data_IF_289175599812
#
_entry.id   IF_289175599812
#
_cell.length_a   1.000
_cell.length_b   1.000
_cell.length_c   1.000
_cell.angle_alpha   90.00
_cell.angle_beta   90.00
_cell.angle_gamma   90.00
#
_symmetry.space_group_name_H-M   'P 1'
#
loop_
_entity.id
_entity.type
_entity.pdbx_description
1 polymer ?
#
# COMPACT_ATOMS: atom_id res chain seq x y z
N UNK A 1 24.16 -23.40 -25.47
CA UNK A 1 22.78 -23.09 -25.03
C UNK A 1 23.16 -23.71 -23.54
N UNK A 2 23.05 -22.32 -22.35
CA UNK A 2 23.31 -23.09 -20.89
C UNK A 2 21.96 -22.26 -20.26
N UNK A 3 21.11 -22.87 -20.07
CA UNK A 3 19.74 -22.64 -18.96
C UNK A 3 20.97 -22.13 -17.92
N UNK A 4 20.31 -21.11 -17.50
CA UNK A 4 20.67 -20.20 -16.21
C UNK A 4 19.25 -20.54 -15.20
N UNK A 5 19.49 -21.49 -14.07
CA UNK A 5 18.30 -21.87 -13.18
C UNK A 5 18.30 -20.21 -12.34
N UNK A 6 17.30 -19.51 -12.12
CA UNK A 6 16.85 -18.66 -11.01
C UNK A 6 16.59 -19.41 -10.28
N UNK A 7 17.98 -19.54 -9.31
CA UNK A 7 18.40 -20.04 -8.26
C UNK A 7 16.87 -19.18 -7.12
N UNK A 8 15.80 -19.55 -6.09
CA UNK A 8 14.93 -19.38 -6.02
C UNK A 8 15.84 -18.79 -4.36
N UNK A 9 16.82 -17.88 -3.76
CA UNK A 9 17.56 -17.44 -2.75
C UNK A 9 16.70 -16.85 -1.45
N UNK A 10 15.80 -17.49 -0.93
CA UNK A 10 15.89 -17.16 0.30
C UNK A 10 15.31 -16.48 1.14
N UNK A 11 14.06 -15.06 1.00
CA UNK A 11 13.78 -14.69 1.78
C UNK A 11 13.50 -15.46 3.30
N UNK A 12 13.98 -16.02 3.98
CA UNK A 12 14.37 -16.43 4.98
C UNK A 12 15.01 -15.43 5.93
N UNK A 13 14.62 -14.71 6.71
CA UNK A 13 14.73 -13.57 8.25
C UNK A 13 13.36 -13.94 8.81
N UNK A 14 12.77 -14.82 9.29
CA UNK A 14 11.96 -15.00 10.58
C UNK A 14 12.57 -14.30 11.28
N UNK A 15 11.90 -13.14 12.09
CA UNK A 15 11.53 -12.79 13.41
C UNK A 15 10.96 -13.54 14.02
N UNK A 16 11.57 -14.71 14.91
CA UNK A 16 10.43 -15.68 15.22
C UNK A 16 9.41 -14.93 16.17
N UNK A 17 8.60 -15.12 15.65
CA UNK A 17 6.91 -14.72 15.77
C UNK A 17 6.56 -15.50 17.60
N UNK A 18 6.86 -14.64 18.67
CA UNK A 18 5.94 -15.05 19.83
C UNK A 18 4.63 -14.93 19.94
N UNK A 19 4.10 -15.86 19.11
CA UNK A 19 3.02 -16.51 19.41
C UNK A 19 1.26 -16.21 19.54
N UNK A 20 0.94 -14.75 19.67
CA UNK A 20 0.04 -13.99 19.98
C UNK A 20 -0.64 -13.81 18.25
N UNK A 21 -1.29 -14.50 17.59
CA UNK A 21 -1.43 -14.43 16.20
C UNK A 21 -1.63 -12.99 16.24
N UNK A 22 -1.43 -12.20 15.74
CA UNK A 22 -2.16 -10.40 14.66
C UNK A 22 -3.14 -11.33 13.91
N UNK A 23 -4.28 -11.36 14.53
CA UNK A 23 -5.42 -11.34 14.02
C UNK A 23 -7.00 -10.94 14.18
N UNK A 24 -7.99 -10.58 12.85
CA UNK A 24 -8.96 -9.99 13.33
C UNK A 24 -9.94 -11.01 12.74
N UNK A 25 -9.65 -12.49 12.88
CA UNK A 25 -10.99 -13.16 11.92
C UNK A 25 -12.31 -13.20 12.91
N UNK A 26 -11.76 -12.51 14.14
CA UNK A 26 -13.08 -12.98 15.15
C UNK A 26 -13.31 -11.46 15.72
N UNK A 27 -13.05 -10.65 15.32
CA UNK A 27 -13.41 -9.11 15.45
C UNK A 27 -15.01 -8.97 15.16
N UNK A 28 -15.49 -8.70 16.44
CA UNK A 28 -16.85 -8.32 16.05
C UNK A 28 -17.05 -7.32 15.60
N UNK A 29 -18.40 -6.61 14.79
CA UNK A 29 -18.69 -6.03 14.07
C UNK A 29 -19.05 -4.53 14.93
N UNK A 30 -18.07 -3.54 14.06
CA UNK A 30 -18.28 -2.32 14.50
C UNK A 30 -16.33 -2.28 16.27
N UNK A 31 -16.30 -3.50 16.33
CA UNK A 31 -14.98 -3.52 17.05
C UNK A 31 -13.92 -2.49 15.97
N UNK A 32 -12.51 -2.43 17.20
CA UNK A 32 -11.45 -2.19 16.66
C UNK A 32 -10.12 -2.85 16.86
N UNK A 33 -9.41 -2.50 15.99
CA UNK A 33 -8.40 -4.03 16.55
C UNK A 33 -7.09 -2.82 15.74
N UNK A 34 -5.71 -2.87 16.62
CA UNK A 34 -5.62 -3.56 17.86
C UNK A 34 -6.05 -3.04 18.78
N UNK A 35 -5.81 -3.57 20.07
CA UNK A 35 -6.32 -2.46 21.79
C UNK A 35 -4.98 -1.48 21.68
N UNK A 36 -5.14 -0.32 22.44
CA UNK A 36 -4.17 -0.34 22.86
C UNK A 36 -2.87 -0.93 23.67
N UNK A 37 -2.92 -1.73 24.05
CA UNK A 37 -1.47 -2.55 24.64
C UNK A 37 -0.78 -2.83 23.40
N UNK A 38 -1.88 -3.70 22.49
CA UNK A 38 -1.39 -4.28 21.34
C UNK A 38 -0.65 -3.64 20.41
N UNK A 39 -0.97 -2.17 20.44
CA UNK A 39 -0.55 -1.02 19.36
C UNK A 39 1.01 -1.20 19.49
N UNK A 40 0.79 -0.81 21.09
CA UNK A 40 2.46 -0.96 21.78
C UNK A 40 3.32 -1.86 21.53
N UNK A 41 3.17 -2.61 21.79
CA UNK A 41 3.59 -4.06 21.49
C UNK A 41 3.91 -4.24 20.01
N UNK A 42 3.07 -3.75 19.15
CA UNK A 42 3.70 -3.74 17.92
C UNK A 42 4.63 -2.74 17.21
N UNK A 43 4.56 -1.46 17.72
CA UNK A 43 5.18 -0.51 17.37
C UNK A 43 6.64 -0.70 18.25
N UNK A 44 6.79 -1.25 19.89
CA UNK A 44 7.80 -1.32 20.13
C UNK A 44 8.80 -2.85 19.55
N UNK A 45 7.76 -3.71 18.74
CA UNK A 45 8.07 -4.81 18.02
C UNK A 45 9.20 -4.31 16.54
N UNK A 46 9.35 -2.85 17.02
CA UNK A 46 9.56 -2.40 15.63
C UNK A 46 8.74 -2.04 14.24
N UNK A 47 7.55 -2.70 13.94
CA UNK A 47 6.59 -1.86 13.12
C UNK A 47 7.16 -0.45 12.62
N UNK A 48 6.80 -0.02 11.59
CA UNK A 48 6.92 1.30 10.89
C UNK A 48 5.68 1.51 10.73
N UNK A 49 4.53 0.29 10.52
CA UNK A 49 3.52 1.01 10.06
C UNK A 49 2.38 -0.28 10.86
N UNK A 50 1.97 0.52 11.70
CA UNK A 50 0.92 -0.20 12.34
C UNK A 50 -1.20 -0.24 11.95
N UNK A 51 -1.23 -0.99 11.33
CA UNK A 51 -2.50 -0.60 10.87
C UNK A 51 -3.82 -0.94 12.17
N UNK A 52 -4.58 0.45 11.66
CA UNK A 52 -6.22 0.15 13.55
C UNK A 52 -7.04 0.09 12.23
N UNK A 53 -8.20 -1.40 12.31
CA UNK A 53 -8.82 -1.72 11.59
C UNK A 53 -10.09 -1.53 12.74
N UNK A 54 -11.20 -1.50 11.56
CA UNK A 54 -12.53 -1.32 12.22
C UNK A 54 -13.57 -2.44 10.78
N UNK A 55 -14.21 -3.07 11.10
CA UNK A 55 -15.19 -3.99 10.42
C UNK A 55 -16.56 -3.39 10.41
N UNK A 56 -17.18 -2.84 9.49
CA UNK A 56 -18.60 -2.06 9.56
C UNK A 56 -19.70 -2.84 8.35
N UNK A 57 -20.99 -3.60 8.62
CA UNK A 57 -21.40 -3.85 7.41
C UNK A 57 -21.91 -2.50 6.61
N UNK A 58 -21.83 -2.80 5.18
CA UNK A 58 -22.04 -1.76 4.43
C UNK A 58 -22.68 -2.46 2.87
N UNK A 59 -23.81 -2.58 3.30
CA UNK A 59 -24.82 -2.77 1.86
C UNK A 59 -25.13 -2.04 0.96
N UNK A 60 -25.29 -1.02 2.03
CA UNK A 60 -26.18 0.20 1.15
C UNK A 60 -25.43 0.98 0.03
N UNK A 61 -23.93 0.58 0.10
CA UNK A 61 -23.18 1.60 -0.56
C UNK A 61 -22.50 0.75 -1.75
N UNK A 62 -22.03 1.02 -3.00
CA UNK A 62 -21.26 1.01 -4.44
C UNK A 62 -19.54 1.64 -3.89
N UNK A 63 -18.93 0.68 -4.47
CA UNK A 63 -17.21 1.31 -4.10
C UNK A 63 -17.61 2.57 -4.34
N UNK A 64 -17.68 3.11 -5.64
CA UNK A 64 -17.46 4.57 -6.17
C UNK A 64 -18.42 5.10 -5.02
N UNK A 65 -19.57 4.59 -4.47
CA UNK A 65 -20.19 5.48 -3.77
C UNK A 65 -19.42 6.19 -2.21
N UNK A 66 -18.74 4.42 -2.15
CA UNK A 66 -17.69 5.06 -1.11
C UNK A 66 -16.57 5.96 -0.94
N UNK A 67 -16.21 5.61 -2.66
CA UNK A 67 -15.17 6.86 -2.88
C UNK A 67 -15.38 8.11 -2.84
N UNK A 68 -16.30 8.27 -3.24
CA UNK A 68 -17.07 9.91 -3.39
C UNK A 68 -17.30 10.40 -2.18
N UNK A 69 -17.88 9.57 -0.92
CA UNK A 69 -17.98 10.13 -0.05
C UNK A 69 -16.59 10.37 1.22
N UNK A 70 -15.50 9.54 0.89
CA UNK A 70 -14.54 8.79 2.19
C UNK A 70 -13.28 9.99 1.32
N UNK A 71 -13.20 9.67 -0.10
CA UNK A 71 -12.00 10.18 -0.88
C UNK A 71 -12.22 11.77 -1.43
N UNK A 72 -13.53 12.32 -1.45
CA UNK A 72 -13.90 13.61 -1.87
C UNK A 72 -12.72 14.21 -2.84
N UNK A 73 -12.12 13.71 -3.84
CA UNK A 73 -11.33 14.30 -4.37
C UNK A 73 -10.02 14.69 -4.05
N UNK A 74 -9.64 14.02 -2.87
CA UNK A 74 -8.39 14.69 -2.70
C UNK A 74 -7.27 14.12 -3.05
N UNK A 75 -6.25 14.45 -3.05
CA UNK A 75 -4.82 13.88 -4.07
C UNK A 75 -4.24 12.81 -3.27
N UNK A 76 -3.75 12.05 -4.04
CA UNK A 76 -3.31 10.70 -3.60
C UNK A 76 -4.55 9.62 -3.27
N UNK A 77 -5.65 9.84 -3.78
CA UNK A 77 -6.82 8.72 -3.27
C UNK A 77 -6.76 7.97 -4.91
N UNK A 78 -7.68 6.68 -4.59
CA UNK A 78 -7.46 5.67 -5.79
C UNK A 78 -8.88 4.90 -5.53
N UNK A 79 -8.86 4.51 -6.59
CA UNK A 79 -10.33 3.15 -6.73
C UNK A 79 -9.58 2.08 -7.36
N UNK A 80 -9.10 0.31 -7.10
CA UNK A 80 -9.25 -0.38 -7.42
C UNK A 80 -10.78 -1.44 -7.47
N UNK A 81 -10.75 -1.22 -8.52
CA UNK A 81 -12.00 -2.17 -8.40
C UNK A 81 -12.18 -3.46 -9.13
N UNK A 82 -12.39 -4.62 -9.32
CA UNK A 82 -11.90 -5.99 -10.25
C UNK A 82 -13.20 -5.85 -11.24
N UNK A 83 -13.38 -6.34 -12.53
CA UNK A 83 -14.15 -5.98 -13.28
C UNK A 83 -14.56 -7.79 -13.68
N UNK A 84 -13.58 -8.41 -13.18
CA UNK A 84 -13.60 -10.11 -12.98
C UNK A 84 -14.38 -10.87 -12.43
N UNK A 85 -15.98 -11.02 -12.68
CA UNK A 85 -16.78 -11.79 -12.24
C UNK A 85 -16.32 -13.16 -11.95
N UNK A 86 -16.78 -13.65 -10.69
CA UNK A 86 -16.31 -15.49 -9.86
C UNK A 86 -14.58 -15.48 -9.57
N UNK A 87 -13.55 -14.69 -9.83
CA UNK A 87 -12.51 -15.05 -8.87
C UNK A 87 -12.08 -14.82 -7.73
N UNK A 88 -11.04 -15.52 -7.41
CA UNK A 88 -10.55 -14.60 -6.06
C UNK A 88 -10.04 -13.55 -6.01
N UNK A 89 -9.68 -13.13 -7.28
CA UNK A 89 -9.52 -11.48 -7.26
C UNK A 89 -10.82 -10.36 -7.27
N UNK A 90 -11.99 -10.46 -7.32
CA UNK A 90 -13.00 -10.08 -7.47
C UNK A 90 -13.86 -9.88 -6.34
N UNK A 91 -13.49 -10.30 -5.05
CA UNK A 91 -13.60 -10.78 -3.48
C UNK A 91 -13.74 -8.72 -3.10
N UNK A 92 -13.16 -8.10 -3.55
CA UNK A 92 -13.13 -6.63 -2.86
C UNK A 92 -11.81 -5.53 -3.41
N UNK A 93 -12.85 -4.08 -2.93
CA UNK A 93 -12.65 -3.24 -4.04
C UNK A 93 -11.78 -2.49 -2.31
N UNK A 94 -10.48 -1.33 -3.38
CA UNK A 94 -10.21 -1.06 -2.22
C UNK A 94 -10.13 0.43 -2.78
N UNK A 95 -10.26 1.48 -1.51
CA UNK A 95 -10.38 2.90 -1.84
C UNK A 95 -9.48 3.27 -1.21
N UNK A 96 -8.32 3.83 -1.80
CA UNK A 96 -7.43 5.05 -0.80
C UNK A 96 -8.25 5.99 -0.42
N UNK A 97 -8.39 6.33 0.56
CA UNK A 97 -9.00 7.76 1.41
C UNK A 97 -8.47 8.18 1.32
N UNK A 98 -6.56 8.77 2.06
CA UNK A 98 -6.04 9.55 1.97
C UNK A 98 -4.70 8.83 1.92
N UNK A 99 -3.53 9.65 1.72
CA UNK A 99 -1.81 9.87 1.64
C UNK A 99 -1.67 10.99 2.33
N UNK A 100 -0.53 10.74 3.11
CA UNK A 100 0.35 11.78 4.22
C UNK A 100 1.34 12.01 3.00
N UNK A 101 1.85 10.99 2.08
CA UNK A 101 3.24 11.17 1.44
C UNK A 101 2.69 10.55 -0.27
N UNK A 102 3.29 11.72 -1.12
CA UNK A 102 3.68 10.91 -2.45
C UNK A 102 4.70 11.05 -2.94
N UNK A 103 5.34 9.72 -3.87
CA UNK A 103 6.96 9.79 -4.19
C UNK A 103 6.38 10.30 -5.54
N UNK A 104 7.29 11.24 -6.53
CA UNK A 104 7.27 11.62 -7.78
C UNK A 104 8.29 11.32 -8.27
N UNK A 105 8.46 11.27 -9.64
CA UNK A 105 9.70 11.33 -10.26
C UNK A 105 9.82 12.29 -11.07
N UNK A 106 11.15 13.10 -10.19
CA UNK A 106 11.59 14.32 -11.37
C UNK A 106 13.14 13.93 -12.18
N UNK A 107 12.69 13.99 -13.75
CA UNK A 107 13.96 13.29 -14.29
C UNK A 107 14.47 12.29 -14.01
N UNK A 108 13.62 11.01 -13.15
CA UNK A 108 14.19 9.68 -13.05
C UNK A 108 14.83 9.92 -11.05
N UNK A 109 14.46 11.13 -10.80
CA UNK A 109 14.34 11.15 -9.54
C UNK A 109 13.90 11.42 -8.23
N UNK A 110 13.80 11.14 -7.35
CA UNK A 110 12.77 10.88 -6.09
C UNK A 110 12.30 12.04 -5.76
N UNK A 111 11.50 12.32 -5.55
CA UNK A 111 10.88 13.70 -5.51
C UNK A 111 9.89 13.43 -4.23
N UNK A 112 9.63 14.03 -3.08
CA UNK A 112 8.77 14.04 -1.50
C UNK A 112 7.59 14.81 -1.73
N UNK A 113 6.28 14.10 -1.75
CA UNK A 113 5.60 15.29 -1.48
C UNK A 113 4.84 14.83 -0.52
N UNK A 114 4.31 16.26 0.89
CA UNK A 114 3.66 15.88 1.86
C UNK A 114 4.65 15.48 3.08
N UNK A 115 4.20 14.61 4.24
CA UNK A 115 5.05 14.07 5.32
C UNK A 115 5.49 12.87 4.98
N UNK A 116 7.02 12.95 4.99
CA UNK A 116 7.81 11.61 4.56
C UNK A 116 7.98 10.36 5.50
N UNK A 117 8.08 9.26 5.54
CA UNK A 117 8.16 8.66 6.88
C UNK A 117 9.53 8.79 7.83
N UNK A 118 9.65 8.46 8.89
CA UNK A 118 11.06 8.78 9.13
C UNK A 118 11.38 7.94 8.53
N UNK A 119 13.15 7.69 8.28
CA UNK A 119 13.98 6.77 8.25
C UNK A 119 14.11 6.48 6.81
N UNK A 120 12.67 6.55 5.62
CA UNK A 120 12.60 6.81 4.54
C UNK A 120 14.24 7.65 3.37
N UNK A 121 14.72 6.80 2.63
CA UNK A 121 14.97 7.41 2.12
C UNK A 121 14.84 9.19 0.74
N UNK A 122 14.87 10.07 0.67
CA UNK A 122 13.87 10.94 0.06
C UNK A 122 15.34 11.73 -1.07
N UNK A 123 15.92 11.16 -1.35
CA UNK A 123 17.42 11.31 -2.58
C UNK A 123 17.49 9.70 -3.09
N UNK A 124 17.60 10.33 -4.29
CA UNK A 124 18.34 8.79 -5.44
C UNK A 124 17.40 8.77 -6.77
N UNK A 125 17.57 7.25 -7.05
CA UNK A 125 16.18 7.02 -8.32
C UNK A 125 15.18 6.61 -7.84
N UNK A 126 14.27 7.13 -8.71
CA UNK A 126 12.57 7.08 -7.86
C UNK A 126 12.33 5.63 -6.86
N UNK A 127 12.73 4.51 -8.26
CA UNK A 127 12.63 3.12 -8.05
C UNK A 127 13.34 2.43 -6.66
N UNK A 128 14.49 2.64 -6.73
CA UNK A 128 15.29 2.30 -5.84
C UNK A 128 15.11 3.41 -4.46
N UNK A 129 14.69 4.61 -4.26
CA UNK A 129 14.10 5.30 -3.55
C UNK A 129 12.52 4.28 -3.00
N UNK A 130 11.63 3.89 -3.86
CA UNK A 130 10.32 3.12 -3.51
C UNK A 130 10.61 1.99 -2.60
N UNK A 131 12.15 1.15 -3.50
CA UNK A 131 12.12 0.22 -3.11
C UNK A 131 12.59 -0.30 -1.13
N UNK A 132 13.58 0.82 -1.09
CA UNK A 132 14.23 1.12 -0.08
C UNK A 132 12.96 1.59 1.07
N UNK A 133 11.89 2.18 0.50
CA UNK A 133 10.61 3.06 1.28
C UNK A 133 10.11 1.71 1.84
N UNK A 134 9.65 0.73 0.76
CA UNK A 134 8.82 -0.50 1.22
C UNK A 134 9.37 -1.26 2.29
N UNK A 135 11.59 -1.47 2.50
CA UNK A 135 12.10 -2.13 3.11
C UNK A 135 11.67 -1.52 4.87
N UNK A 136 11.45 -0.05 4.67
CA UNK A 136 11.53 0.71 6.20
C UNK A 136 9.87 0.56 6.52
N UNK A 137 9.18 0.74 6.10
CA UNK A 137 7.19 0.89 6.22
C UNK A 137 7.31 -0.94 6.23
N UNK A 138 7.98 -1.69 7.12
CA UNK A 138 7.26 -2.57 7.38
C UNK A 138 5.95 -2.49 8.20
N UNK A 139 4.76 -3.48 7.64
CA UNK A 139 3.64 -3.55 8.57
C UNK A 139 3.59 -4.94 9.31
N UNK A 140 2.98 -5.49 10.18
CA UNK A 140 2.71 -6.82 10.17
C UNK A 140 1.81 -7.63 9.64
N UNK A 141 1.92 -8.95 9.82
CA UNK A 141 0.79 -9.57 8.73
C UNK A 141 0.47 -9.64 10.41
N UNK A 142 -1.46 -9.87 9.35
CA UNK A 142 -2.64 -9.66 10.15
C UNK A 142 -3.81 -10.56 9.66
N UNK A 143 -3.66 -12.14 10.00
CA UNK A 143 -4.53 -13.10 9.49
C UNK A 143 -6.04 -12.19 9.93
N UNK A 144 -6.61 -12.48 8.51
CA UNK A 144 -8.11 -11.98 8.19
C UNK A 144 -8.39 -10.77 7.66
N UNK A 145 -7.33 -9.98 7.72
CA UNK A 145 -7.47 -9.04 6.67
C UNK A 145 -7.22 -9.27 5.30
N UNK A 146 -7.73 -8.30 4.93
CA UNK A 146 -7.77 -8.21 2.79
C UNK A 146 -5.75 -7.95 2.66
N UNK A 147 -5.90 -8.44 1.37
CA UNK A 147 -4.35 -8.54 1.64
C UNK A 147 -3.62 -7.03 0.93
N UNK A 148 -3.99 -6.23 0.97
CA UNK A 148 -4.06 -4.52 0.81
C UNK A 148 -4.27 -4.21 1.71
N UNK A 149 -3.50 -3.50 3.23
CA UNK A 149 -3.60 -2.80 4.09
C UNK A 149 -2.93 -1.64 4.14
N UNK A 150 -1.81 -1.82 3.58
CA UNK A 150 -0.78 0.00 3.02
C UNK A 150 -0.16 -0.37 2.07
N UNK A 151 0.60 0.69 1.60
CA UNK A 151 1.85 0.61 0.68
C UNK A 151 1.64 1.94 -0.21
N UNK A 152 2.60 1.60 -1.59
CA UNK A 152 2.44 2.81 -2.63
C UNK A 152 1.84 2.12 -3.66
N UNK A 153 0.64 2.86 -3.86
CA UNK A 153 0.10 2.96 -5.03
C UNK A 153 -0.03 4.18 -5.79
N UNK A 154 -0.28 3.67 -7.50
CA UNK A 154 0.05 5.12 -7.94
C UNK A 154 0.41 3.71 -9.27
N UNK A 155 0.86 5.01 -10.16
CA UNK A 155 1.76 4.60 -11.89
C UNK A 155 3.33 4.51 -12.17
N UNK A 156 2.65 3.76 -13.11
CA UNK A 156 4.55 3.56 -13.18
C UNK A 156 4.78 3.89 -14.76
N UNK A 157 5.13 4.72 -15.35
CA UNK A 157 5.15 5.17 -17.05
C UNK A 157 5.58 3.88 -17.48
N UNK A 158 5.66 4.17 -18.93
CA UNK A 158 6.00 3.09 -19.82
C UNK A 158 7.87 3.18 -19.84
N UNK A 159 8.13 4.49 -19.78
CA UNK A 159 9.58 5.22 -20.20
C UNK A 159 10.31 4.60 -18.74
N UNK A 160 9.47 4.20 -17.30
CA UNK A 160 10.44 3.76 -15.97
C UNK A 160 11.07 2.51 -16.91
N UNK A 161 10.94 1.45 -17.50
CA UNK A 161 11.88 0.81 -17.97
C UNK A 161 13.26 0.80 -18.13
N UNK A 162 13.63 2.40 -18.78
CA UNK A 162 15.27 2.72 -18.47
C UNK A 162 15.75 2.63 -17.41
N UNK A 163 14.95 2.65 -16.11
CA UNK A 163 16.06 1.90 -15.27
C UNK A 163 16.35 0.74 -15.21
N UNK A 164 16.12 0.44 -15.73
CA UNK A 164 16.61 -1.38 -15.62
C UNK A 164 17.26 -1.47 -17.12
N UNK A 165 16.86 -0.85 -18.03
CA UNK A 165 17.25 -1.14 -19.47
C UNK A 165 18.23 0.45 -20.23
N UNK A 166 19.29 0.52 -19.66
CA UNK A 166 20.01 1.92 -19.89
C UNK A 166 19.96 2.05 -21.64
N UNK A 167 20.03 0.76 -22.14
CA UNK A 167 20.26 0.62 -23.79
C UNK A 167 19.20 1.14 -24.52
N UNK A 168 18.09 1.48 -23.76
CA UNK A 168 16.83 1.96 -24.41
C UNK A 168 17.08 3.46 -24.36
N UNK A 169 17.01 3.93 -25.35
CA UNK A 169 16.78 5.83 -26.02
C UNK A 169 14.91 6.02 -25.91
N UNK A 170 14.90 7.24 -25.01
CA UNK A 170 13.62 7.89 -25.36
C UNK A 170 13.62 8.29 -26.98
N UNK A 171 12.54 7.94 -27.49
CA UNK A 171 12.67 8.20 -28.72
C UNK A 171 11.06 9.35 -29.39
N UNK A 172 10.57 9.22 -28.09
CA UNK A 172 9.25 10.21 -28.24
C UNK A 172 9.01 11.25 -27.48
N UNK A 173 8.72 12.54 -28.15
CA UNK A 173 9.14 13.68 -26.89
C UNK A 173 7.89 14.03 -25.68
N UNK A 174 8.45 14.10 -24.55
CA UNK A 174 7.09 14.47 -23.58
C UNK A 174 6.18 15.55 -23.62
N UNK A 175 5.05 15.43 -24.66
CA UNK A 175 3.90 16.41 -24.93
C UNK A 175 3.06 16.62 -23.69
N UNK A 176 3.07 15.92 -22.38
CA UNK A 176 2.04 15.75 -21.18
C UNK A 176 2.74 16.51 -20.65
N UNK A 177 4.17 16.47 -20.10
CA UNK A 177 4.85 17.00 -18.86
C UNK A 177 4.71 16.49 -17.29
N UNK A 178 3.81 14.92 -17.26
CA UNK A 178 3.68 14.23 -16.41
C UNK A 178 4.50 13.34 -15.88
N UNK A 179 4.76 13.03 -14.24
CA UNK A 179 5.67 12.58 -13.98
C UNK A 179 5.74 11.15 -14.48
N UNK A 180 6.92 10.35 -14.51
CA UNK A 180 6.92 9.15 -15.11
C UNK A 180 6.06 8.51 -13.85
N UNK A 181 6.77 8.64 -12.86
CA UNK A 181 6.56 7.78 -11.64
C UNK A 181 5.70 8.57 -10.61
N UNK A 182 4.51 8.17 -10.27
CA UNK A 182 3.72 8.86 -9.24
C UNK A 182 2.94 7.73 -8.07
N UNK A 183 3.36 7.79 -6.60
CA UNK A 183 3.28 6.74 -5.90
C UNK A 183 2.65 7.21 -4.54
N UNK A 184 1.52 7.09 -4.26
CA UNK A 184 0.94 7.92 -3.13
C UNK A 184 1.25 6.72 -1.75
N UNK A 185 1.89 6.74 -0.87
CA UNK A 185 1.47 6.14 0.67
C UNK A 185 0.28 5.99 0.63
N UNK A 186 -0.26 5.12 0.68
CA UNK A 186 -1.85 4.66 1.28
C UNK A 186 -2.06 4.24 2.85
N UNK A 187 -2.19 5.78 3.65
CA UNK A 187 -1.94 5.39 5.17
C UNK A 187 -3.65 5.23 5.38
N UNK A 188 -4.45 5.85 4.71
CA UNK A 188 -6.36 5.42 5.40
C UNK A 188 -7.03 4.78 3.92
N UNK A 189 -7.12 3.32 4.05
CA UNK A 189 -7.82 2.44 3.13
C UNK A 189 -8.98 1.90 3.75
N UNK A 190 -10.66 1.98 3.19
CA UNK A 190 -11.20 1.10 3.03
C UNK A 190 -11.69 -0.18 1.77
N UNK A 191 -11.89 -1.18 2.33
CA UNK A 191 -11.68 -2.14 1.44
C UNK A 191 -13.29 -3.17 1.72
N UNK A 192 -13.67 -2.80 0.87
CA UNK A 192 -15.39 -3.59 0.61
C UNK A 192 -15.05 -5.22 0.27
N UNK A 193 -15.61 -5.97 0.84
CA UNK A 193 -15.76 -7.08 0.69
C UNK A 193 -17.06 -7.56 -0.04
N UNK A 194 -16.76 -7.35 -1.26
CA UNK A 194 -18.31 -8.25 -1.57
C UNK A 194 -19.01 -9.23 -1.75
N UNK A 195 -18.34 -10.58 -0.55
CA UNK A 195 -18.68 -11.74 0.05
C UNK A 195 -19.50 -11.74 1.32
N UNK A 196 -19.19 -10.85 2.44
CA UNK A 196 -19.13 -10.27 3.21
C UNK A 196 -20.37 -9.47 3.39
N UNK A 197 -20.37 -8.67 1.69
CA UNK A 197 -21.43 -7.68 2.25
C UNK A 197 -21.27 -6.63 3.46
N UNK A 198 -19.31 -6.13 3.66
CA UNK A 198 -18.65 -5.56 4.91
C UNK A 198 -17.95 -4.83 4.22
N UNK A 199 -17.31 -3.46 5.28
CA UNK A 199 -16.37 -2.78 4.46
C UNK A 199 -15.20 -2.99 5.23
N UNK A 200 -13.75 -2.76 5.43
CA UNK A 200 -13.33 -2.55 6.37
C UNK A 200 -12.61 -1.27 5.78
N UNK A 201 -12.41 -0.25 7.44
CA UNK A 201 -11.54 0.80 7.43
C UNK A 201 -10.59 0.76 8.32
N UNK A 202 -9.66 0.93 7.29
CA UNK A 202 -8.09 0.75 7.62
C UNK A 202 -7.46 2.24 7.82
N UNK A 203 -6.92 2.81 9.42
CA UNK A 203 -6.15 3.66 8.92
C UNK A 203 -4.64 2.82 10.10
N UNK A 204 -3.71 2.99 8.94
CA UNK A 204 -2.58 3.38 9.55
C UNK A 204 -1.54 4.06 10.44
N UNK A 205 -1.20 3.63 11.23
CA UNK A 205 -0.24 4.67 11.83
C UNK A 205 1.23 4.65 11.38
N UNK A 206 1.59 5.71 11.28
CA UNK A 206 3.10 5.61 10.14
C UNK A 206 3.98 6.94 11.11
N UNK A 207 5.00 6.39 11.26
CA UNK A 207 6.37 7.11 12.22
C UNK A 207 6.49 7.92 11.71
N UNK A 208 6.20 9.23 11.21
CA UNK A 208 6.73 10.78 10.47
C UNK A 208 8.07 11.35 11.39
N UNK A 209 8.29 10.65 12.74
CA UNK A 209 9.26 11.77 13.64
C UNK A 209 10.77 10.66 13.86
#
# INVERSE_FOLDING_TARGET
MSERRIDDAGVAGGLHDDGAACSVEHLEWGGTWPDRAQFHRLADAGYRVVPIVRRLLADSLTPVGFYERLAGGRSGTFILESAEYGGSWSRYSFIGVNSIAQLRSDHGKANWLGQVPAGVPTEGDVIEVAHAALKVLKAPHVAGLPNLTSGLVGSVGWDAIRHWEPTLRAEAPDETGQPETVLALATDIAVVDHVSGSVWLIANAVNVD
#
